data_IF_208712176915
#
_entry.id   IF_208712176915
#
_cell.length_a   1.000
_cell.length_b   1.000
_cell.length_c   1.000
_cell.angle_alpha   90.00
_cell.angle_beta   90.00
_cell.angle_gamma   90.00
#
_symmetry.space_group_name_H-M   'P 1'
#
loop_
_entity.id
_entity.type
_entity.pdbx_description
1 polymer ?
#
# COMPACT_ATOMS: atom_id res chain seq x y z
N UNK A 1 6.52 5.37 3.61
CA UNK A 1 5.97 4.42 3.16
C UNK A 1 4.70 4.52 1.55
N UNK A 2 3.21 4.75 1.65
CA UNK A 2 2.72 5.14 0.22
C UNK A 2 3.38 5.80 -0.81
N UNK A 3 4.10 7.07 -0.93
CA UNK A 3 4.48 7.97 -2.07
C UNK A 3 6.20 6.52 -2.62
N UNK A 4 6.27 6.14 -1.95
CA UNK A 4 7.64 4.88 -2.05
C UNK A 4 6.83 3.89 -3.14
N UNK A 5 5.85 2.99 -2.53
CA UNK A 5 5.28 2.26 -3.30
C UNK A 5 4.67 2.65 -4.24
N UNK A 6 3.99 3.78 -4.51
CA UNK A 6 3.89 4.68 -5.76
C UNK A 6 4.11 4.54 -6.71
N UNK A 7 5.46 5.24 -6.62
CA UNK A 7 6.79 5.07 -7.20
C UNK A 7 7.26 3.76 -7.65
N UNK A 8 7.07 2.38 -7.14
CA UNK A 8 6.95 1.29 -7.60
C UNK A 8 6.06 0.70 -8.53
N UNK A 9 5.10 1.79 -9.14
CA UNK A 9 3.80 1.42 -9.94
C UNK A 9 2.93 0.95 -8.94
N UNK A 10 2.95 0.72 -7.71
CA UNK A 10 1.68 -0.03 -6.94
C UNK A 10 0.34 1.12 -6.50
N UNK A 11 -0.39 0.19 -6.89
CA UNK A 11 -2.09 1.38 -6.64
C UNK A 11 -1.99 1.23 -4.99
N UNK A 12 -1.71 2.61 -3.98
CA UNK A 12 -2.27 2.44 -2.78
C UNK A 12 -1.88 3.55 -2.48
N UNK A 13 -3.38 4.28 -2.05
CA UNK A 13 -3.27 5.62 -1.23
C UNK A 13 -3.20 4.94 0.55
N UNK A 14 -3.23 6.85 0.71
CA UNK A 14 -2.97 6.73 2.47
C UNK A 14 -3.63 7.57 2.99
N UNK A 15 -4.34 7.01 3.73
CA UNK A 15 -5.51 7.63 4.69
C UNK A 15 -5.30 8.08 5.85
N UNK A 16 -5.39 9.67 6.03
CA UNK A 16 -4.98 10.14 6.99
C UNK A 16 -6.23 11.21 7.40
N UNK A 17 -5.26 12.04 9.29
CA UNK A 17 -6.57 12.65 8.95
C UNK A 17 -6.37 14.13 8.57
N UNK A 18 -7.82 14.71 8.22
CA UNK A 18 -8.75 14.51 9.46
C UNK A 18 -9.38 13.95 8.32
N UNK A 19 -9.54 12.91 7.72
CA UNK A 19 -10.47 11.52 6.97
C UNK A 19 -10.93 10.31 8.27
N UNK A 20 -9.44 10.40 8.76
CA UNK A 20 -9.87 9.39 9.89
C UNK A 20 -9.62 9.97 11.18
N UNK A 21 -9.52 9.30 12.17
CA UNK A 21 -9.40 9.58 13.64
C UNK A 21 -8.07 9.34 14.13
N UNK A 22 -7.07 10.89 14.46
CA UNK A 22 -5.48 10.14 14.66
C UNK A 22 -5.21 9.39 15.46
N UNK A 23 -4.02 8.74 14.69
CA UNK A 23 -3.67 6.64 15.41
C UNK A 23 -4.38 5.92 14.47
N UNK A 24 -5.60 6.13 13.53
CA UNK A 24 -6.02 5.05 12.89
C UNK A 24 -5.74 5.39 11.68
N UNK A 25 -4.74 5.90 10.96
CA UNK A 25 -3.92 6.03 9.53
C UNK A 25 -3.82 4.71 9.10
N UNK A 26 -4.14 4.87 7.67
CA UNK A 26 -4.10 3.40 7.01
C UNK A 26 -3.63 3.64 5.55
N UNK A 27 -3.18 2.35 4.87
CA UNK A 27 -2.78 2.51 3.87
C UNK A 27 -3.93 1.26 3.13
N UNK A 28 -4.74 1.95 1.86
CA UNK A 28 -5.53 1.31 1.04
C UNK A 28 -4.90 0.54 0.61
N UNK A 29 -5.04 -0.55 0.17
CA UNK A 29 -4.42 -1.47 -1.20
C UNK A 29 -5.73 -1.66 -2.15
N UNK A 30 -5.81 -1.96 -3.22
CA UNK A 30 -6.96 -1.89 -4.09
C UNK A 30 -6.10 -3.03 -4.82
N UNK A 31 -7.26 -3.96 -4.64
CA UNK A 31 -6.79 -5.35 -5.52
C UNK A 31 -7.64 -6.18 -6.67
N UNK A 32 -7.20 -6.09 -7.93
CA UNK A 32 -7.98 -6.70 -8.75
C UNK A 32 -8.77 -8.19 -8.09
N UNK A 33 -9.58 -8.39 -9.54
CA UNK A 33 -10.76 -9.73 -9.12
C UNK A 33 -9.31 -10.94 -8.83
N UNK A 34 -8.47 -10.92 -10.11
CA UNK A 34 -7.40 -11.85 -9.92
C UNK A 34 -6.48 -11.72 -10.75
N UNK A 35 -5.41 -10.98 -9.35
CA UNK A 35 -4.19 -10.84 -9.15
C UNK A 35 -3.01 -11.55 -9.60
N UNK A 36 -1.98 -11.67 -10.43
CA UNK A 36 -0.87 -12.48 -10.72
C UNK A 36 -0.45 -12.66 -9.29
N UNK A 37 0.20 -13.61 -8.97
CA UNK A 37 0.79 -14.14 -7.50
C UNK A 37 2.20 -13.44 -7.70
N UNK A 38 3.06 -13.09 -8.59
CA UNK A 38 4.23 -13.07 -8.90
C UNK A 38 4.44 -11.37 -8.52
N UNK A 39 3.11 -10.49 -8.90
CA UNK A 39 2.79 -9.39 -8.38
C UNK A 39 2.33 -9.36 -6.79
N UNK A 40 1.26 -10.34 -6.54
CA UNK A 40 1.14 -10.35 -4.90
C UNK A 40 2.60 -10.59 -4.11
N UNK A 41 3.29 -11.65 -4.34
CA UNK A 41 4.74 -11.16 -3.24
C UNK A 41 5.39 -9.89 -3.97
N UNK A 42 5.48 -9.54 -5.07
CA UNK A 42 6.52 -8.41 -4.98
C UNK A 42 5.82 -7.13 -4.59
N UNK A 43 4.42 -7.32 -3.96
CA UNK A 43 3.75 -5.97 -3.56
C UNK A 43 4.09 -6.22 -1.63
N UNK A 44 4.10 -7.59 -1.42
CA UNK A 44 3.85 -7.77 -0.07
C UNK A 44 5.86 -7.65 0.58
N UNK A 45 6.45 -7.63 -0.52
CA UNK A 45 8.10 -7.79 -0.31
C UNK A 45 8.39 -6.19 -0.26
N UNK A 46 8.18 -5.33 -1.22
CA UNK A 46 8.06 -3.91 -1.32
C UNK A 46 7.36 -3.01 -0.03
N UNK A 47 6.27 -3.85 0.60
CA UNK A 47 5.53 -2.64 2.15
C UNK A 47 6.78 -3.91 3.04
N UNK A 48 7.30 -4.83 3.23
CA UNK A 48 8.72 -5.06 4.26
C UNK A 48 9.16 -3.95 4.21
N UNK A 49 9.97 -4.31 3.12
CA UNK A 49 11.44 -3.23 2.94
C UNK A 49 11.05 -1.15 3.46
N UNK A 50 9.56 -1.34 3.44
CA UNK A 50 9.31 0.27 3.47
C UNK A 50 8.68 0.69 4.42
N UNK A 51 8.02 -0.39 5.10
CA UNK A 51 7.40 -0.20 6.66
C UNK A 51 9.02 -0.82 7.69
N UNK A 52 9.86 -1.27 7.76
CA UNK A 52 10.95 -1.29 8.17
C UNK A 52 11.65 0.16 8.74
#
# INVERSE_FOLDING_TARGET
>A
VAARLQGLGFDVCAIRSPTVPKGAERLRLSLTLNPDDAALVAVFAALQETTQ
#
